data_IF_955964336976
#
_entry.id   IF_955964336976
#
_cell.length_a   1.000
_cell.length_b   1.000
_cell.length_c   1.000
_cell.angle_alpha   90.00
_cell.angle_beta   90.00
_cell.angle_gamma   90.00
#
_symmetry.space_group_name_H-M   'P 1'
#
loop_
_entity.id
_entity.type
_entity.pdbx_description
1 polymer ?
#
# COMPACT_ATOMS: atom_id res chain seq x y z
N UNK A 1 11.62 -4.40 -21.70
CA UNK A 1 10.86 -4.81 -21.11
C UNK A 1 10.63 -3.42 -20.46
N UNK A 2 9.79 -2.30 -20.63
CA UNK A 2 8.97 -1.65 -19.68
C UNK A 2 9.30 -1.90 -17.84
N UNK A 3 9.74 -1.18 -17.01
CA UNK A 3 9.89 -1.25 -16.02
C UNK A 3 8.84 -0.19 -15.30
N UNK A 4 8.30 -0.62 -14.02
CA UNK A 4 7.13 -0.07 -13.31
C UNK A 4 7.38 0.02 -11.84
N UNK A 5 7.11 1.16 -11.33
CA UNK A 5 8.00 1.45 -10.06
C UNK A 5 6.62 0.97 -9.03
N UNK A 6 7.61 0.69 -8.14
CA UNK A 6 6.36 0.00 -7.25
C UNK A 6 6.59 0.98 -6.02
N UNK A 7 5.57 2.16 -5.50
CA UNK A 7 5.54 2.74 -4.76
C UNK A 7 4.53 2.15 -3.07
N UNK A 8 5.13 2.94 -2.07
CA UNK A 8 3.87 2.64 -0.68
C UNK A 8 3.73 3.79 -0.57
N UNK A 9 2.14 4.21 -0.32
CA UNK A 9 1.69 5.66 -0.30
C UNK A 9 1.33 5.57 1.14
N UNK A 10 1.07 6.66 1.77
CA UNK A 10 0.39 7.17 2.92
C UNK A 10 -0.88 8.14 2.45
N UNK A 11 -1.66 7.92 3.14
CA UNK A 11 -3.12 8.97 3.15
C UNK A 11 -3.21 9.15 3.98
N UNK A 12 -4.39 10.63 4.97
CA UNK A 12 -4.65 10.60 5.86
C UNK A 12 -5.73 10.64 5.94
N UNK A 13 -6.59 9.49 7.17
CA UNK A 13 -7.94 9.22 7.30
C UNK A 13 -8.62 10.23 7.92
N UNK A 14 -8.26 11.49 8.24
CA UNK A 14 -8.83 12.33 9.48
C UNK A 14 -8.91 11.81 10.48
N UNK A 15 -9.69 12.98 11.55
CA UNK A 15 -9.71 12.27 12.58
C UNK A 15 -11.60 11.30 12.89
N UNK A 16 -11.23 10.69 14.15
CA UNK A 16 -12.84 9.89 14.45
C UNK A 16 -13.77 11.02 14.83
N UNK A 17 -15.13 10.89 14.34
CA UNK A 17 -15.86 11.70 14.33
C UNK A 17 -16.59 11.83 15.48
N UNK A 18 -16.49 11.48 16.69
CA UNK A 18 -17.09 11.29 17.69
C UNK A 18 -15.66 11.71 19.10
N UNK A 19 -14.38 11.29 19.12
CA UNK A 19 -13.48 11.12 19.81
C UNK A 19 -12.29 11.79 19.68
N UNK A 20 -12.54 12.50 18.33
CA UNK A 20 -11.54 13.36 17.24
C UNK A 20 -9.99 13.28 17.48
N UNK A 21 -9.97 11.61 17.91
CA UNK A 21 -8.63 11.49 17.61
C UNK A 21 -8.44 10.99 16.01
N UNK A 22 -6.95 11.36 15.97
CA UNK A 22 -6.65 11.08 14.64
C UNK A 22 -6.78 9.70 14.29
N UNK A 23 -6.71 9.11 12.95
CA UNK A 23 -7.08 8.06 12.27
C UNK A 23 -5.02 7.40 11.74
N UNK A 24 -5.04 6.46 11.94
CA UNK A 24 -3.83 6.30 11.50
C UNK A 24 -3.35 6.49 10.03
N UNK A 25 -2.34 6.54 9.44
CA UNK A 25 -2.49 7.16 7.95
C UNK A 25 -3.37 5.36 7.22
N UNK A 26 -3.97 5.86 6.13
CA UNK A 26 -3.69 4.35 5.19
C UNK A 26 -2.55 4.35 4.25
N UNK A 27 -2.30 3.11 4.08
CA UNK A 27 -1.07 2.25 3.64
C UNK A 27 -1.63 1.82 2.37
N UNK A 28 -1.04 1.78 1.50
CA UNK A 28 -1.48 1.27 -0.03
C UNK A 28 0.05 1.23 -0.85
N UNK A 29 0.32 -0.13 -1.68
CA UNK A 29 1.22 -0.28 -2.43
C UNK A 29 0.42 0.87 -3.73
N UNK A 30 0.86 1.00 -4.80
CA UNK A 30 0.69 1.32 -5.91
C UNK A 30 2.06 0.97 -7.13
N UNK A 31 1.75 0.94 -8.41
CA UNK A 31 2.50 0.32 -9.65
C UNK A 31 2.24 1.16 -10.00
N UNK A 32 2.81 2.39 -10.47
CA UNK A 32 2.83 3.08 -11.79
C UNK A 32 2.82 2.63 -13.17
N UNK A 33 1.88 2.44 -13.92
CA UNK A 33 2.00 2.35 -15.26
C UNK A 33 2.04 3.53 -16.13
N UNK A 34 0.94 4.42 -15.86
CA UNK A 34 0.83 5.92 -16.85
C UNK A 34 1.02 7.24 -16.03
N UNK A 35 2.31 8.28 -16.76
CA UNK A 35 2.56 9.33 -15.83
C UNK A 35 1.86 10.16 -17.30
N UNK A 36 0.66 11.11 -17.13
CA UNK A 36 0.39 11.70 -18.18
C UNK A 36 0.62 13.60 -17.30
N UNK A 37 1.25 14.04 -17.31
CA UNK A 37 1.39 15.50 -16.83
C UNK A 37 1.62 15.66 -15.28
N UNK A 38 0.31 15.84 -14.52
CA UNK A 38 0.22 15.48 -12.99
C UNK A 38 -0.56 14.70 -12.46
N UNK A 39 -1.09 13.72 -13.93
CA UNK A 39 -1.36 12.58 -13.25
C UNK A 39 -0.64 11.60 -13.27
N UNK A 40 -0.75 10.43 -12.35
CA UNK A 40 -0.13 8.84 -12.16
C UNK A 40 -1.12 7.87 -12.09
N UNK A 41 -1.58 7.06 -13.09
CA UNK A 41 -2.50 6.66 -13.28
C UNK A 41 -2.04 5.12 -12.79
N UNK A 42 -2.12 3.96 -12.49
CA UNK A 42 -1.78 2.72 -11.89
C UNK A 42 -2.86 1.61 -10.94
N UNK A 43 -1.67 0.70 -10.78
CA UNK A 43 -2.47 0.11 -9.95
C UNK A 43 -2.15 0.05 -8.82
N UNK A 44 -3.55 -0.20 -7.55
CA UNK A 44 -3.56 -0.09 -6.37
C UNK A 44 -3.99 -1.12 -5.53
N UNK A 45 -3.23 -1.63 -4.66
CA UNK A 45 -3.05 -2.69 -3.44
C UNK A 45 -3.34 -2.19 -1.93
N UNK A 46 -4.58 -2.57 -1.57
CA UNK A 46 -5.12 -2.11 -0.80
C UNK A 46 -6.25 -2.76 0.30
N UNK A 47 -6.19 -3.08 1.25
CA UNK A 47 -7.18 -3.70 2.25
C UNK A 47 -7.92 -2.40 2.42
N UNK A 48 -9.34 -3.19 2.07
CA UNK A 48 -10.59 -2.21 2.45
C UNK A 48 -11.28 -2.51 3.51
N UNK A 49 -12.27 -2.25 3.97
CA UNK A 49 -13.06 -2.32 5.18
C UNK A 49 -13.12 -1.61 7.00
N UNK A 50 -13.42 -1.89 7.97
CA UNK A 50 -12.77 -1.42 9.23
C UNK A 50 -12.52 -2.39 9.79
N UNK A 51 -11.99 -1.76 11.41
CA UNK A 51 -11.45 -2.79 12.33
C UNK A 51 -12.35 -4.20 12.27
N UNK A 52 -11.99 -5.37 12.57
CA UNK A 52 -12.83 -6.15 12.12
C UNK A 52 -13.32 -7.00 11.21
N UNK A 53 -13.31 -6.00 10.12
CA UNK A 53 -14.26 -6.17 8.73
C UNK A 53 -13.26 -6.25 7.57
N UNK A 54 -12.03 -5.86 7.41
CA UNK A 54 -11.08 -5.95 6.65
C UNK A 54 -11.21 -6.99 5.52
N UNK A 55 -10.73 -6.76 4.48
CA UNK A 55 -10.61 -7.79 3.62
C UNK A 55 -10.05 -7.23 2.20
N UNK A 56 -9.22 -7.50 1.50
CA UNK A 56 -8.30 -7.25 -0.02
C UNK A 56 -9.11 -7.56 -1.21
N UNK A 57 -9.87 -6.77 -2.19
CA UNK A 57 -10.43 -6.20 -3.21
C UNK A 57 -9.91 -7.43 -4.29
N UNK A 58 -8.53 -6.96 -4.32
CA UNK A 58 -8.06 -7.18 -5.82
C UNK A 58 -7.27 -6.07 -6.27
N UNK A 59 -6.53 -6.26 -7.11
CA UNK A 59 -6.01 -4.67 -7.34
C UNK A 59 -7.02 -3.95 -8.00
N UNK A 60 -6.36 -2.67 -7.82
CA UNK A 60 -7.60 -1.41 -8.19
C UNK A 60 -6.78 -0.50 -8.98
N UNK A 61 -7.70 -0.05 -10.70
CA UNK A 61 -6.87 0.80 -11.54
C UNK A 61 -7.29 1.97 -11.24
N UNK A 62 -6.57 3.02 -10.28
CA UNK A 62 -7.12 4.40 -10.02
C UNK A 62 -5.73 5.38 -9.80
N UNK A 63 -5.91 6.67 -9.94
CA UNK A 63 -5.21 7.77 -10.14
C UNK A 63 -5.27 8.48 -8.06
N UNK A 64 -4.22 7.74 -7.64
CA UNK A 64 -4.62 8.16 -6.27
C UNK A 64 -4.57 9.62 -6.08
N UNK A 65 -3.92 10.87 -6.73
CA UNK A 65 -4.22 12.08 -6.28
C UNK A 65 -5.96 12.73 -6.82
N UNK A 66 -6.29 12.54 -7.33
CA UNK A 66 -7.61 12.38 -8.25
C UNK A 66 -8.42 11.89 -7.20
N UNK A 67 -8.38 10.81 -7.19
CA UNK A 67 -9.34 9.83 -6.15
C UNK A 67 -9.08 9.87 -5.07
N UNK A 68 -7.91 9.74 -4.08
CA UNK A 68 -7.83 9.39 -2.60
C UNK A 68 -7.20 11.10 -1.68
N UNK A 69 -6.90 11.59 -2.99
CA UNK A 69 -6.32 12.83 -2.73
C UNK A 69 -4.77 13.01 -2.53
N UNK A 70 -4.01 14.06 -2.48
CA UNK A 70 -2.37 13.72 -2.11
C UNK A 70 -1.92 12.93 -1.36
N UNK A 71 -0.88 12.06 -1.40
CA UNK A 71 -0.27 10.98 -0.96
C UNK A 71 0.58 12.19 0.21
N UNK A 72 0.71 11.96 1.71
CA UNK A 72 1.17 12.09 2.50
C UNK A 72 2.66 12.00 2.41
N UNK A 73 2.93 10.59 1.87
CA UNK A 73 4.35 10.21 1.54
C UNK A 73 4.62 9.32 0.26
N UNK A 74 5.12 9.55 -0.69
CA UNK A 74 5.48 8.43 -1.75
C UNK A 74 6.55 7.70 -1.50
N UNK A 75 6.92 6.78 -1.07
CA UNK A 75 8.15 5.81 -0.93
C UNK A 75 8.45 5.10 -2.00
N UNK A 76 9.03 5.33 -2.91
CA UNK A 76 9.68 4.34 -3.55
C UNK A 76 10.21 3.02 -3.14
N UNK A 77 9.77 1.58 -3.01
CA UNK A 77 9.98 0.46 -2.57
C UNK A 77 10.68 -0.80 -3.23
N UNK A 78 10.40 -0.38 -4.91
CA UNK A 78 10.79 -1.25 -5.62
C UNK A 78 10.67 -0.78 -7.03
N UNK A 79 10.71 -2.23 -7.92
CA UNK A 79 10.38 -1.97 -9.49
C UNK A 79 10.16 -3.44 -10.03
N UNK A 80 9.18 -3.52 -11.20
CA UNK A 80 8.75 -4.84 -11.34
C UNK A 80 8.71 -4.74 -13.44
N UNK A 81 9.00 -6.00 -13.68
CA UNK A 81 8.96 -5.51 -15.43
C UNK A 81 7.41 -6.54 -15.59
N UNK A 82 6.74 -5.52 -16.48
CA UNK A 82 5.51 -5.96 -17.34
C UNK A 82 4.27 -6.72 -16.67
N UNK A 83 3.57 -6.62 -17.43
CA UNK A 83 2.05 -7.42 -16.64
C UNK A 83 2.41 -8.72 -15.54
N UNK A 84 3.37 -9.73 -16.25
CA UNK A 84 3.15 -11.46 -15.25
C UNK A 84 3.13 -10.84 -14.29
N UNK A 85 4.49 -9.80 -13.58
CA UNK A 85 4.48 -9.23 -12.06
C UNK A 85 3.07 -8.65 -11.10
N UNK A 86 2.42 -8.36 -12.44
CA UNK A 86 0.91 -7.59 -11.20
C UNK A 86 0.04 -8.97 -10.83
N UNK A 87 0.42 -9.93 -11.60
CA UNK A 87 -0.31 -11.07 -11.41
C UNK A 87 0.37 -11.72 -9.74
N UNK A 88 1.69 -12.09 -10.25
CA UNK A 88 2.51 -12.40 -8.87
C UNK A 88 2.29 -11.61 -7.40
N UNK A 89 2.53 -9.91 -8.04
CA UNK A 89 1.95 -8.99 -6.60
C UNK A 89 0.98 -9.38 -6.48
N UNK A 90 -0.22 -9.44 -6.98
CA UNK A 90 -1.73 -9.58 -6.56
C UNK A 90 -1.61 -10.83 -5.67
N UNK A 91 -1.37 -12.19 -6.17
CA UNK A 91 -1.23 -13.35 -5.65
C UNK A 91 -0.70 -13.22 -3.73
N UNK A 92 0.82 -12.85 -4.16
CA UNK A 92 1.65 -12.75 -2.51
C UNK A 92 0.81 -11.33 -2.01
N UNK A 93 0.15 -10.63 -1.96
CA UNK A 93 -0.53 -9.35 -1.42
C UNK A 93 -2.14 -10.02 -0.73
N UNK A 94 -2.65 -11.07 -2.08
CA UNK A 94 -4.33 -11.62 -1.46
C UNK A 94 -4.02 -12.58 -0.10
N UNK A 95 -2.45 -13.49 -0.39
CA UNK A 95 -1.66 -14.59 0.89
C UNK A 95 -1.78 -13.66 1.66
N UNK A 96 -1.43 -12.10 2.00
CA UNK A 96 -1.01 -11.58 3.24
C UNK A 96 -1.70 -11.70 4.22
N UNK A 97 -1.99 -12.45 5.76
CA UNK A 97 -3.04 -12.88 6.40
C UNK A 97 -3.61 -11.10 6.60
N UNK A 98 -5.06 -11.09 6.60
CA UNK A 98 -5.97 -10.04 7.27
C UNK A 98 -6.51 -10.30 8.42
N UNK A 99 -6.11 -10.12 9.91
CA UNK A 99 -7.08 -10.34 10.94
C UNK A 99 -7.77 -9.73 11.09
N UNK A 100 -9.10 -10.49 11.55
CA UNK A 100 -10.27 -10.15 11.84
C UNK A 100 -11.15 -9.98 12.90
N UNK A 101 -10.07 -9.75 13.99
CA UNK A 101 -10.84 -9.75 15.08
C UNK A 101 -10.44 -8.26 15.55
N UNK A 102 -11.55 -7.94 16.24
CA UNK A 102 -11.98 -6.15 16.54
C UNK A 102 -11.05 -5.77 17.91
N UNK A 103 -10.67 -6.88 18.41
CA UNK A 103 -9.86 -6.61 19.65
C UNK A 103 -8.38 -6.35 19.32
N UNK A 104 -7.98 -7.07 18.34
CA UNK A 104 -6.39 -6.75 17.83
C UNK A 104 -6.00 -5.09 17.20
N UNK A 105 -4.84 -5.12 17.53
CA UNK A 105 -4.52 -3.72 17.06
C UNK A 105 -4.54 -3.44 15.42
N UNK A 106 -4.62 -4.35 14.77
CA UNK A 106 -4.16 -5.17 13.42
C UNK A 106 -4.93 -3.95 12.43
N UNK A 107 -4.34 -3.09 11.60
CA UNK A 107 -4.47 -2.70 10.63
C UNK A 107 -3.78 -2.83 9.09
N UNK A 108 -4.19 -1.33 7.85
CA UNK A 108 -3.61 -1.88 6.57
C UNK A 108 -1.88 -1.90 6.89
N UNK A 109 -1.46 -1.51 7.69
CA UNK A 109 -0.14 -0.91 7.99
C UNK A 109 0.66 -2.25 7.96
N UNK A 110 0.13 -2.76 9.50
CA UNK A 110 0.30 -4.21 9.41
C UNK A 110 0.42 -5.07 8.25
N UNK A 111 -0.75 -5.15 7.44
CA UNK A 111 -0.68 -5.88 6.17
C UNK A 111 0.32 -5.39 4.78
N UNK A 112 0.25 -3.87 4.91
CA UNK A 112 1.45 -3.65 4.16
C UNK A 112 2.94 -4.16 4.40
N UNK A 113 3.43 -3.64 5.98
CA UNK A 113 4.44 -4.48 5.74
C UNK A 113 4.91 -6.13 5.78
N UNK A 114 3.90 -6.90 6.36
CA UNK A 114 3.81 -8.02 5.95
C UNK A 114 3.89 -8.87 4.49
N UNK A 115 3.49 -7.70 3.78
CA UNK A 115 3.36 -7.62 1.92
C UNK A 115 4.68 -7.42 1.58
N UNK A 116 5.33 -6.58 2.61
CA UNK A 116 7.24 -6.18 1.97
C UNK A 116 7.95 -7.03 2.35
N UNK A 117 7.91 -7.95 3.40
CA UNK A 117 8.55 -9.17 3.58
C UNK A 117 8.82 -10.25 2.72
N UNK A 118 6.90 -10.60 2.27
CA UNK A 118 6.62 -11.19 0.58
C UNK A 118 7.19 -10.96 -0.82
N UNK A 119 7.32 -9.86 -1.15
CA UNK A 119 7.81 -9.15 -2.12
C UNK A 119 9.09 -8.79 -1.72
N UNK A 120 9.81 -8.87 -0.83
CA UNK A 120 11.25 -8.67 -0.62
C UNK A 120 11.68 -10.09 -1.16
N UNK A 121 11.27 -11.14 -0.58
CA UNK A 121 11.96 -12.50 -0.82
C UNK A 121 11.30 -12.78 -2.38
N UNK A 122 10.71 -12.41 -3.39
CA UNK A 122 10.62 -12.34 -4.87
C UNK A 122 11.43 -11.71 -5.39
N UNK A 123 12.26 -10.47 -5.05
CA UNK A 123 13.13 -9.39 -5.24
C UNK A 123 12.41 -8.59 -6.38
N UNK A 124 11.45 -8.13 -5.90
CA UNK A 124 10.46 -7.00 -6.54
C UNK A 124 10.86 -5.91 -5.62
N UNK A 125 11.07 -5.85 -4.04
CA UNK A 125 11.38 -5.21 -3.35
C UNK A 125 12.85 -4.68 -3.89
N UNK A 126 13.49 -3.42 -3.02
CA UNK A 126 14.68 -3.38 -2.97
C UNK A 126 15.51 -4.05 -1.50
N UNK A 127 16.25 -5.19 -1.86
CA UNK A 127 16.74 -5.45 -0.67
C UNK A 127 16.66 -4.37 0.74
N UNK A 128 17.58 -3.28 0.50
CA UNK A 128 17.56 -2.01 1.55
C UNK A 128 16.34 -1.70 2.26
N UNK A 129 15.35 -1.96 1.73
CA UNK A 129 13.86 -1.50 1.99
C UNK A 129 13.13 -2.86 2.73
N UNK A 130 13.87 -2.52 4.46
CA UNK A 130 13.48 -3.41 5.79
C UNK A 130 12.17 -2.52 6.20
N UNK A 131 11.62 -3.17 6.82
CA UNK A 131 10.13 -2.58 7.74
C UNK A 131 10.60 -1.81 8.38
N UNK A 132 11.57 -1.82 9.38
CA UNK A 132 12.60 -0.55 10.32
C UNK A 132 12.77 0.58 9.20
N UNK A 133 13.46 0.55 8.22
CA UNK A 133 13.32 1.56 7.11
C UNK A 133 12.03 1.95 6.42
N UNK A 134 11.12 1.45 5.98
CA UNK A 134 10.04 2.17 5.85
C UNK A 134 9.28 2.72 6.92
N UNK A 135 9.13 1.99 8.08
CA UNK A 135 8.55 2.55 8.92
C UNK A 135 9.12 3.86 9.37
N UNK A 136 10.19 3.97 9.59
CA UNK A 136 10.97 5.24 9.46
C UNK A 136 10.83 6.61 8.94
N UNK A 137 10.57 6.26 7.59
CA UNK A 137 10.14 6.93 6.20
C UNK A 137 8.88 7.30 6.33
N UNK A 138 7.76 6.33 6.61
CA UNK A 138 6.07 6.66 6.45
C UNK A 138 5.64 6.86 7.99
N UNK A 139 6.29 7.86 8.89
CA UNK A 139 6.26 7.95 10.13
C UNK A 139 4.25 8.60 10.18
N UNK A 140 3.64 8.29 11.38
CA UNK A 140 1.84 9.44 11.71
C UNK A 140 2.96 10.22 11.89
N UNK A 141 2.04 11.36 11.37
CA UNK A 141 2.39 13.34 12.03
C UNK A 141 1.05 13.17 12.24
#
# INVERSE_FOLDING_TARGET
MPKHTVYLLTFDRGTHPLTVAVKPYHWMYFIETEVHDHNSRGYAFQPRGMPGGFYYPGPETLDPASELGEPKDRLEVGQVDDSDMLDCIHEIMADVEIVKDEVSSWNCQDWALAGLGRLNEKGIVYEHMTEEVVRSWLKER
#
